data_IF_565476578569
#
_entry.id   IF_565476578569
#
_cell.length_a   1.000
_cell.length_b   1.000
_cell.length_c   1.000
_cell.angle_alpha   90.00
_cell.angle_beta   90.00
_cell.angle_gamma   90.00
#
_symmetry.space_group_name_H-M   'P 1'
#
loop_
_entity.id
_entity.type
_entity.pdbx_description
1 polymer ?
#
# COMPACT_ATOMS: atom_id res chain seq x y z
N UNK A 1 2.24 -3.13 -4.75
CA UNK A 1 0.66 -3.19 -5.24
C UNK A 1 -0.14 -2.51 -4.02
N UNK A 2 -1.42 -2.67 -4.40
CA UNK A 2 -1.96 -2.12 -3.02
C UNK A 2 -2.93 -3.24 -1.91
N UNK A 3 -2.69 -4.70 -2.76
CA UNK A 3 -2.88 -5.90 -2.03
C UNK A 3 -1.71 -6.29 -0.83
N UNK A 4 -0.64 -6.35 -1.51
CA UNK A 4 0.25 -6.66 -0.52
C UNK A 4 0.58 -5.77 0.67
N UNK A 5 0.43 -4.60 0.54
CA UNK A 5 0.43 -3.48 1.30
C UNK A 5 -0.62 -3.41 2.71
N UNK A 6 -2.23 -3.22 2.01
CA UNK A 6 -2.85 -3.58 2.99
C UNK A 6 -3.29 -4.63 3.98
N UNK A 7 -2.82 -6.03 2.46
CA UNK A 7 -3.18 -7.09 4.04
C UNK A 7 -2.11 -7.20 4.50
N UNK A 8 -0.55 -6.99 4.18
CA UNK A 8 0.29 -6.89 4.79
C UNK A 8 0.03 -6.12 6.62
N UNK A 9 -0.47 -5.06 6.18
CA UNK A 9 -0.40 -4.18 7.21
C UNK A 9 -1.27 -4.67 8.37
N UNK A 10 -2.66 -5.36 7.82
CA UNK A 10 -3.95 -6.53 8.39
C UNK A 10 -2.83 -7.48 8.78
N UNK A 11 -2.15 -7.82 8.41
CA UNK A 11 -1.87 -9.19 9.35
C UNK A 11 -0.40 -8.79 10.21
N UNK A 12 -0.29 -7.73 10.33
CA UNK A 12 1.05 -7.21 11.54
C UNK A 12 0.14 -6.44 12.51
N UNK A 13 -1.57 -5.69 12.09
CA UNK A 13 -2.30 -5.39 13.16
C UNK A 13 -3.08 -6.70 13.57
N UNK A 14 -3.32 -7.20 13.13
CA UNK A 14 -3.59 -8.79 13.85
C UNK A 14 -2.55 -9.41 15.03
N UNK A 15 -1.74 -9.63 14.63
CA UNK A 15 -0.38 -9.93 15.24
C UNK A 15 -0.41 -9.03 16.50
N UNK A 16 -0.40 -7.45 16.24
CA UNK A 16 -0.34 -6.88 17.21
C UNK A 16 -1.62 -6.96 18.43
N UNK A 17 -3.04 -7.11 18.12
CA UNK A 17 -3.98 -7.33 18.58
C UNK A 17 -4.68 -5.57 18.59
N UNK A 18 -4.12 -4.59 17.32
CA UNK A 18 -4.72 -3.50 16.83
C UNK A 18 -5.94 -3.30 16.33
N UNK A 19 -7.33 -2.86 17.05
CA UNK A 19 -8.64 -2.93 16.92
C UNK A 19 -9.20 -1.72 15.62
N UNK A 20 -7.73 -1.39 15.24
CA UNK A 20 -8.43 -0.27 14.31
C UNK A 20 -8.69 -1.15 12.52
N UNK A 21 -9.61 -0.32 12.33
CA UNK A 21 -10.07 -1.09 10.98
C UNK A 21 -9.88 -0.47 9.64
N UNK A 22 -9.17 0.60 9.62
CA UNK A 22 -8.89 1.44 8.28
C UNK A 22 -7.36 0.91 8.20
N UNK A 23 -6.58 1.35 7.03
CA UNK A 23 -5.38 0.78 6.80
C UNK A 23 -4.08 1.76 7.36
N UNK A 24 -4.46 3.13 7.09
CA UNK A 24 -3.99 4.20 7.73
C UNK A 24 -3.78 4.59 9.07
N UNK A 25 -4.79 3.86 10.04
CA UNK A 25 -4.93 3.94 11.21
C UNK A 25 -4.40 3.38 11.94
N UNK A 26 -4.04 1.40 11.25
CA UNK A 26 -3.49 0.47 11.63
C UNK A 26 -2.02 0.88 11.58
N UNK A 27 -1.34 1.42 9.96
CA UNK A 27 -0.28 1.80 10.54
C UNK A 27 0.50 2.64 11.21
N UNK A 28 0.04 3.87 11.77
CA UNK A 28 -0.26 4.77 12.71
C UNK A 28 -0.08 3.89 14.53
N UNK A 29 -0.98 3.29 14.52
CA UNK A 29 -1.22 2.50 15.78
C UNK A 29 0.33 1.42 16.23
N UNK A 30 0.29 0.75 14.58
CA UNK A 30 1.53 -0.31 14.25
C UNK A 30 3.00 0.51 14.77
N UNK A 31 2.90 2.02 14.55
CA UNK A 31 4.22 2.41 14.94
C UNK A 31 4.20 2.93 16.50
N UNK A 32 3.18 2.97 16.70
CA UNK A 32 2.81 3.68 18.31
C UNK A 32 3.08 2.16 19.56
N UNK A 33 3.15 1.21 18.69
CA UNK A 33 3.27 -0.11 19.18
C UNK A 33 4.68 -0.78 19.28
N UNK A 34 5.58 0.20 18.49
CA UNK A 34 6.94 0.02 18.06
C UNK A 34 6.77 -1.38 17.13
N UNK A 35 6.45 -1.75 16.81
CA UNK A 35 5.90 -3.10 15.15
C UNK A 35 6.49 -2.58 14.32
N UNK A 36 6.46 -1.13 13.83
CA UNK A 36 7.10 -0.52 12.78
C UNK A 36 8.05 0.44 13.34
N UNK A 37 8.69 0.67 12.41
CA UNK A 37 9.35 2.33 12.55
C UNK A 37 8.40 2.94 11.75
N UNK A 38 9.08 4.17 13.11
CA UNK A 38 8.39 5.66 11.88
C UNK A 38 8.30 6.28 10.79
N UNK A 39 9.89 5.55 10.09
CA UNK A 39 10.12 5.74 8.71
C UNK A 39 9.35 4.83 7.77
N UNK A 40 9.36 3.20 7.88
CA UNK A 40 8.38 2.48 7.28
C UNK A 40 6.66 2.73 7.10
N UNK A 41 6.80 3.37 8.35
CA UNK A 41 4.96 3.66 8.71
C UNK A 41 4.67 4.67 7.59
N UNK A 42 5.50 5.73 7.58
CA UNK A 42 5.73 6.83 6.73
C UNK A 42 5.70 6.59 5.34
N UNK A 43 6.51 6.09 5.12
CA UNK A 43 6.74 5.44 3.44
C UNK A 43 5.10 4.41 3.02
N UNK A 44 5.01 3.90 4.11
CA UNK A 44 3.84 2.87 3.78
C UNK A 44 2.12 3.85 3.45
N UNK A 45 2.29 4.64 4.56
CA UNK A 45 0.77 5.79 4.34
C UNK A 45 0.96 6.54 3.22
N UNK A 46 2.48 6.70 2.83
CA UNK A 46 2.61 7.50 1.25
C UNK A 46 2.10 6.67 0.18
N UNK A 47 2.91 5.78 0.38
CA UNK A 47 2.53 4.57 -0.67
C UNK A 47 0.82 3.68 -0.87
N UNK A 48 0.15 4.10 0.65
CA UNK A 48 -0.72 3.84 0.47
C UNK A 48 -1.87 4.78 -0.56
N UNK A 49 -1.65 6.36 -0.36
CA UNK A 49 -2.35 7.17 -0.72
C UNK A 49 -2.03 7.36 -2.31
N UNK A 50 -0.64 7.40 -2.37
CA UNK A 50 -0.16 7.31 -4.21
C UNK A 50 -1.11 6.14 -5.24
N UNK A 51 -0.99 5.04 -4.58
CA UNK A 51 -1.80 4.01 -4.91
C UNK A 51 -3.41 4.44 -5.04
N UNK A 52 -4.24 4.72 -3.98
CA UNK A 52 -5.53 5.19 -4.14
C UNK A 52 -5.17 6.26 -4.85
N UNK A 53 -4.91 7.41 -4.86
CA UNK A 53 -4.94 8.38 -6.50
C UNK A 53 -4.61 8.13 -7.80
N UNK A 54 -3.82 6.89 -7.83
CA UNK A 54 -3.54 6.51 -9.53
C UNK A 54 -5.15 5.97 -9.81
N UNK A 55 -5.67 5.20 -8.63
CA UNK A 55 -7.24 4.59 -8.64
C UNK A 55 -8.14 5.04 -9.24
N UNK A 56 -8.21 6.60 -8.51
CA UNK A 56 -9.18 7.53 -8.36
C UNK A 56 -9.10 8.01 -9.88
N UNK A 57 -7.61 8.56 -10.34
CA UNK A 57 -7.87 9.19 -11.68
C UNK A 57 -8.08 7.95 -12.49
N UNK A 58 -7.53 7.18 -12.74
CA UNK A 58 -7.91 5.61 -13.44
C UNK A 58 -9.80 5.87 -13.85
N UNK A 59 -10.10 5.89 -12.33
CA UNK A 59 -11.98 5.92 -12.20
C UNK A 59 -12.85 6.99 -12.75
N UNK A 60 -12.25 8.05 -12.09
CA UNK A 60 -12.38 9.15 -13.45
C UNK A 60 -12.77 9.62 -14.75
N UNK A 61 -11.20 9.26 -15.30
CA UNK A 61 -11.38 9.14 -16.23
C UNK A 61 -11.97 7.73 -17.32
N UNK A 62 -12.37 6.63 -16.39
CA UNK A 62 -13.64 5.77 -17.23
C UNK A 62 -14.99 6.51 -16.91
N UNK A 63 -15.17 6.87 -15.91
CA UNK A 63 -16.41 7.74 -15.95
C UNK A 63 -16.62 8.97 -16.87
N UNK A 64 -15.79 9.55 -17.14
CA UNK A 64 -15.86 10.88 -18.43
C UNK A 64 -16.50 10.16 -19.26
N UNK A 65 -15.55 8.77 -20.02
CA UNK A 65 -15.90 8.14 -20.94
C UNK A 65 -17.28 7.75 -21.17
N UNK A 66 -17.50 7.23 -19.70
CA UNK A 66 -18.88 6.50 -19.85
C UNK A 66 -18.66 5.03 -19.98
N UNK A 67 -17.51 5.06 -19.05
CA UNK A 67 -17.08 3.33 -19.06
C UNK A 67 -17.28 2.75 -17.79
N UNK A 68 -17.86 1.66 -17.45
CA UNK A 68 -17.51 0.76 -15.91
C UNK A 68 -16.12 1.34 -15.26
N UNK A 69 -17.00 2.30 -13.74
CA UNK A 69 -15.59 2.50 -13.18
C UNK A 69 -14.67 1.33 -12.45
N UNK A 70 -13.80 0.96 -12.73
CA UNK A 70 -12.99 -0.12 -12.21
C UNK A 70 -11.51 0.14 -11.51
N UNK A 71 -11.21 1.65 -11.91
CA UNK A 71 -9.54 2.21 -11.73
C UNK A 71 -8.71 1.54 -11.70
N UNK A 72 -8.86 0.74 -12.73
CA UNK A 72 -7.73 0.21 -13.33
C UNK A 72 -7.14 1.05 -14.23
N UNK A 73 -5.47 1.19 -13.36
CA UNK A 73 -4.56 1.68 -14.16
C UNK A 73 -3.46 1.35 -15.17
N UNK A 74 -3.83 2.11 -16.38
CA UNK A 74 -2.71 1.50 -17.44
C UNK A 74 -1.33 2.40 -17.32
N UNK A 75 -0.18 1.75 -17.19
CA UNK A 75 0.65 2.44 -16.67
C UNK A 75 1.52 2.80 -17.84
N UNK A 76 1.39 2.24 -19.14
CA UNK A 76 1.80 3.01 -20.17
C UNK A 76 1.17 4.47 -20.79
N UNK A 77 -0.02 4.46 -20.29
CA UNK A 77 -0.74 6.23 -20.35
C UNK A 77 -0.30 6.97 -19.16
N UNK A 78 0.63 6.75 -17.93
CA UNK A 78 1.21 7.36 -17.23
C UNK A 78 2.08 8.31 -17.58
N UNK A 79 2.11 9.47 -16.36
CA UNK A 79 3.63 10.74 -17.17
C UNK A 79 4.70 9.91 -16.50
N UNK A 80 6.15 10.20 -17.22
CA UNK A 80 7.18 9.25 -16.15
C UNK A 80 7.15 9.68 -15.22
N UNK A 81 6.73 10.82 -14.85
CA UNK A 81 6.97 11.17 -13.04
C UNK A 81 5.78 10.38 -12.24
N UNK A 82 4.99 10.03 -12.77
CA UNK A 82 4.27 8.60 -11.86
C UNK A 82 4.55 7.70 -12.19
N UNK A 83 5.60 7.29 -13.47
CA UNK A 83 5.93 6.10 -13.35
C UNK A 83 7.33 5.70 -12.64
N UNK A 84 7.84 6.78 -12.30
CA UNK A 84 9.31 6.68 -11.50
C UNK A 84 8.55 6.48 -9.78
N UNK A 85 7.45 7.31 -9.31
CA UNK A 85 6.93 7.46 -7.86
C UNK A 85 6.15 6.34 -8.19
N UNK A 86 5.93 5.80 -8.79
CA UNK A 86 4.86 4.17 -8.87
C UNK A 86 6.42 3.49 -8.83
N UNK A 87 7.93 2.99 -9.09
CA UNK A 87 8.55 2.43 -9.08
C UNK A 87 9.04 2.15 -7.50
N UNK A 88 9.22 3.63 -7.04
CA UNK A 88 9.28 3.90 -5.63
C UNK A 88 8.48 3.30 -4.61
N UNK A 89 7.10 3.21 -4.97
CA UNK A 89 6.08 3.04 -4.24
C UNK A 89 6.36 1.76 -4.26
N UNK A 90 6.60 0.62 -5.08
CA UNK A 90 6.57 -0.51 -5.34
C UNK A 90 7.89 -0.92 -4.92
N UNK A 91 9.10 -0.30 -4.70
CA UNK A 91 10.26 -0.66 -4.27
C UNK A 91 9.70 -0.50 -2.48
N UNK A 92 9.07 0.60 -1.74
CA UNK A 92 8.88 0.16 -0.50
C UNK A 92 7.67 -1.25 0.02
N UNK A 93 6.83 -1.29 -0.69
CA UNK A 93 6.03 -2.45 -0.64
C UNK A 93 6.95 -3.80 -1.03
N UNK A 94 8.15 -3.75 -1.66
CA UNK A 94 8.95 -5.01 -1.50
C UNK A 94 9.88 -5.09 -0.55
N UNK A 95 10.22 -4.23 0.13
CA UNK A 95 10.65 -4.18 1.36
C UNK A 95 9.76 -4.15 2.68
N UNK A 96 8.77 -3.78 2.78
CA UNK A 96 7.70 -4.26 3.67
C UNK A 96 7.14 -6.23 3.41
N UNK A 97 7.37 -6.33 2.06
CA UNK A 97 6.89 -7.53 2.02
C UNK A 97 8.26 -8.60 2.64
N UNK A 98 9.30 -8.33 2.67
CA UNK A 98 10.61 -8.81 2.98
C UNK A 98 10.72 -8.56 4.79
N UNK A 99 10.17 -7.64 5.19
CA UNK A 99 9.87 -7.28 6.67
C UNK A 99 8.80 -8.72 6.99
N UNK A 100 7.83 -8.68 6.59
CA UNK A 100 6.74 -9.80 6.68
C UNK A 100 7.28 -10.70 6.67
N UNK A 101 8.28 -11.38 5.52
CA UNK A 101 8.65 -12.87 5.44
C UNK A 101 9.11 -13.17 6.91
N UNK A 102 10.36 -12.37 7.27
CA UNK A 102 11.41 -12.40 8.32
C UNK A 102 10.71 -13.25 9.86
N UNK A 103 9.56 -11.62 9.49
CA UNK A 103 8.83 -11.97 11.16
C UNK A 103 7.82 -13.09 11.34
N UNK A 104 7.01 -13.58 9.68
CA UNK A 104 6.01 -14.63 10.27
C UNK A 104 6.79 -15.74 9.71
N UNK A 105 7.97 -16.11 9.18
CA UNK A 105 8.92 -16.91 8.80
C UNK A 105 7.97 -17.64 7.44
N UNK A 106 7.42 -16.78 6.51
CA UNK A 106 6.73 -17.09 5.37
C UNK A 106 8.30 -17.82 4.48
N UNK A 107 7.91 -18.90 3.96
CA UNK A 107 8.52 -19.90 2.94
C UNK A 107 9.75 -19.92 3.44
N UNK A 108 9.10 -20.85 4.84
CA UNK A 108 10.83 -22.12 5.54
C UNK A 108 9.23 -22.88 5.85
N UNK A 109 9.17 -23.92 4.33
CA UNK A 109 8.28 -25.46 4.39
C UNK A 109 9.07 -26.40 3.82
#
# INVERSE_FOLDING_TARGET
GTFPLVHGVRSLALAGRITETGTAERIAALVQAGALTEAMGQELLESLHFFMGLKLKAGLAEAQRGEPVTGQVDVQALSTLDRDLLKDTLSVVKRFRALLRQRFRLGVL
#
